data_IF_586563876425
#
_entry.id   IF_586563876425
#
_cell.length_a   1.000
_cell.length_b   1.000
_cell.length_c   1.000
_cell.angle_alpha   90.00
_cell.angle_beta   90.00
_cell.angle_gamma   90.00
#
_symmetry.space_group_name_H-M   'P 1'
#
loop_
_entity.id
_entity.type
_entity.pdbx_description
1 polymer ?
#
# COMPACT_ATOMS: atom_id res chain seq x y z
N UNK A 1 -2.38 -31.58 -7.04
CA UNK A 1 -2.71 -29.73 -6.54
C UNK A 1 -4.05 -29.06 -6.17
N UNK A 2 -4.56 -28.51 -4.58
CA UNK A 2 -5.72 -28.31 -4.74
C UNK A 2 -6.61 -27.31 -5.35
N UNK A 3 -7.52 -27.21 -6.40
CA UNK A 3 -7.89 -26.39 -7.02
C UNK A 3 -8.32 -25.00 -6.60
N UNK A 4 -8.38 -24.13 -7.35
CA UNK A 4 -8.30 -22.42 -6.43
C UNK A 4 -9.77 -22.43 -5.84
N UNK A 5 -10.59 -23.06 -6.53
CA UNK A 5 -12.22 -22.86 -6.12
C UNK A 5 -12.38 -24.04 -4.04
N UNK A 6 -10.99 -24.69 -4.07
CA UNK A 6 -11.08 -26.09 -3.02
C UNK A 6 -10.29 -25.02 -2.07
N UNK A 7 -9.83 -23.85 -1.95
CA UNK A 7 -8.75 -22.93 -0.99
C UNK A 7 -9.41 -21.99 -0.76
N UNK A 8 -10.64 -21.55 -1.07
CA UNK A 8 -11.77 -20.94 -0.79
C UNK A 8 -12.57 -21.26 0.21
N UNK A 9 -12.67 -22.75 0.29
CA UNK A 9 -14.50 -23.10 1.00
C UNK A 9 -15.47 -23.01 0.38
N UNK A 10 -15.40 -22.81 -1.30
CA UNK A 10 -16.43 -22.36 -1.61
C UNK A 10 -17.42 -23.76 -2.35
N UNK A 11 -18.36 -23.70 -1.83
CA UNK A 11 -19.40 -24.97 -2.50
C UNK A 11 -19.44 -24.78 -3.66
N UNK A 12 -19.38 -25.71 -4.77
CA UNK A 12 -19.55 -25.66 -5.94
C UNK A 12 -20.99 -25.72 -5.86
N UNK A 13 -21.46 -24.56 -6.87
CA UNK A 13 -22.37 -24.49 -7.77
C UNK A 13 -22.37 -24.86 -8.97
N UNK A 14 -23.28 -25.81 -9.36
CA UNK A 14 -23.12 -26.93 -10.43
C UNK A 14 -22.65 -25.82 -11.70
N UNK A 15 -21.88 -25.73 -12.14
CA UNK A 15 -21.65 -23.98 -13.29
C UNK A 15 -22.23 -25.31 -14.32
N UNK A 16 -23.04 -25.08 -15.36
CA UNK A 16 -23.28 -25.24 -16.60
C UNK A 16 -21.69 -25.82 -17.73
N UNK A 17 -21.56 -26.56 -17.97
CA UNK A 17 -21.09 -27.64 -18.50
C UNK A 17 -20.27 -26.78 -19.76
N UNK A 18 -18.88 -26.64 -19.36
CA UNK A 18 -18.08 -25.30 -20.07
C UNK A 18 -16.50 -26.41 -20.56
N UNK A 19 -16.82 -27.48 -20.98
CA UNK A 19 -15.75 -28.08 -21.32
C UNK A 19 -14.84 -27.50 -22.21
N UNK A 20 -15.45 -26.59 -23.13
CA UNK A 20 -14.13 -25.95 -24.13
C UNK A 20 -13.44 -24.65 -23.43
N UNK A 21 -14.13 -23.79 -22.54
CA UNK A 21 -13.47 -22.58 -22.20
C UNK A 21 -12.65 -22.35 -21.12
N UNK A 22 -11.19 -23.09 -21.22
CA UNK A 22 -10.16 -22.38 -20.19
C UNK A 22 -10.04 -21.17 -19.71
N UNK A 23 -11.17 -20.70 -19.15
CA UNK A 23 -10.87 -19.26 -18.38
C UNK A 23 -9.46 -19.07 -17.65
N UNK A 24 -8.81 -18.63 -18.05
CA UNK A 24 -7.47 -18.07 -17.72
C UNK A 24 -7.26 -17.31 -16.52
N UNK A 25 -7.20 -17.71 -15.23
CA UNK A 25 -7.35 -16.80 -13.89
C UNK A 25 -6.30 -15.64 -14.01
N UNK A 26 -6.47 -14.46 -14.58
CA UNK A 26 -5.48 -13.56 -14.43
C UNK A 26 -5.69 -12.77 -13.19
N UNK A 27 -4.40 -12.98 -12.10
CA UNK A 27 -4.23 -12.28 -10.99
C UNK A 27 -2.79 -11.38 -10.94
N UNK A 28 -2.86 -10.26 -9.79
CA UNK A 28 -1.57 -9.31 -9.92
C UNK A 28 -0.64 -10.33 -9.91
N UNK A 29 0.46 -10.00 -10.32
CA UNK A 29 1.94 -10.76 -10.04
C UNK A 29 2.60 -10.04 -9.05
N UNK A 30 2.32 -8.90 -8.98
CA UNK A 30 3.26 -7.94 -7.94
C UNK A 30 2.34 -6.48 -7.68
N UNK A 31 2.72 -6.19 -6.25
CA UNK A 31 1.55 -5.40 -5.48
C UNK A 31 2.36 -4.46 -5.03
N UNK A 32 2.19 -2.81 -5.02
CA UNK A 32 2.73 -1.61 -4.32
C UNK A 32 1.96 -1.94 -3.23
N UNK A 33 2.21 -2.32 -1.94
CA UNK A 33 1.58 -2.38 -0.75
C UNK A 33 1.78 -1.49 0.16
N UNK A 34 2.36 -0.13 -0.26
CA UNK A 34 2.76 0.77 0.65
C UNK A 34 4.28 1.46 0.34
N UNK A 35 4.06 2.94 1.18
CA UNK A 35 3.74 3.46 2.05
C UNK A 35 2.82 4.33 1.65
N UNK A 36 1.41 4.61 2.41
CA UNK A 36 0.55 5.68 1.94
C UNK A 36 1.51 6.99 1.83
N UNK A 37 1.31 8.32 0.88
CA UNK A 37 2.25 9.27 0.64
C UNK A 37 3.99 9.32 0.78
N UNK A 38 4.23 7.93 0.08
CA UNK A 38 5.47 7.95 -0.12
C UNK A 38 5.89 7.37 -1.26
N UNK A 39 5.28 8.52 -2.32
CA UNK A 39 5.80 8.40 -4.05
C UNK A 39 5.36 7.19 -4.54
N UNK A 40 3.65 6.21 -4.27
CA UNK A 40 3.35 5.42 -4.61
C UNK A 40 2.56 5.51 -6.08
N UNK A 41 2.11 6.75 -5.98
CA UNK A 41 1.26 7.36 -7.43
C UNK A 41 2.45 7.49 -8.52
N UNK A 42 3.53 7.73 -8.02
CA UNK A 42 4.38 8.11 -9.84
C UNK A 42 4.74 6.74 -9.98
N UNK A 43 5.28 5.84 -8.99
CA UNK A 43 5.89 4.76 -8.93
C UNK A 43 4.57 3.62 -10.00
N UNK A 44 3.42 3.80 -9.52
CA UNK A 44 2.12 3.19 -10.43
C UNK A 44 2.22 3.76 -11.81
N UNK A 45 2.83 5.26 -11.99
CA UNK A 45 2.54 6.00 -13.45
C UNK A 45 3.62 5.15 -13.99
N UNK A 46 4.75 5.30 -13.46
CA UNK A 46 5.90 4.44 -14.11
C UNK A 46 6.17 3.18 -14.58
N UNK A 47 5.53 2.26 -13.76
CA UNK A 47 4.88 1.20 -13.78
C UNK A 47 4.22 0.91 -15.36
N UNK A 48 3.40 1.33 -15.38
CA UNK A 48 2.54 2.19 -16.20
C UNK A 48 2.67 2.10 -17.95
N UNK A 49 3.77 2.67 -17.80
CA UNK A 49 4.50 2.65 -19.12
C UNK A 49 5.45 1.80 -19.47
N UNK A 50 5.51 0.77 -18.67
CA UNK A 50 6.20 -0.38 -19.29
C UNK A 50 5.76 -1.32 -20.32
N UNK A 51 6.42 -1.77 -21.44
CA UNK A 51 5.69 -2.69 -22.48
C UNK A 51 5.49 -4.26 -21.67
N UNK A 52 6.19 -4.88 -21.04
CA UNK A 52 6.06 -6.16 -20.37
C UNK A 52 5.24 -6.03 -18.79
N UNK A 53 4.83 -4.77 -18.55
CA UNK A 53 3.78 -4.13 -17.13
C UNK A 53 2.42 -4.03 -17.13
N UNK A 54 1.12 -4.61 -16.92
CA UNK A 54 0.35 -3.98 -16.55
C UNK A 54 -0.18 -3.46 -15.44
N UNK A 55 -0.57 -2.60 -15.13
CA UNK A 55 -0.93 -1.79 -14.19
C UNK A 55 -2.63 -2.12 -14.05
N UNK A 56 -3.66 -2.06 -12.85
CA UNK A 56 -4.96 -2.28 -13.00
C UNK A 56 -5.21 -0.96 -13.09
N UNK A 57 -6.43 -0.70 -14.01
CA UNK A 57 -6.98 0.87 -14.41
C UNK A 57 -7.40 1.08 -13.11
N UNK A 58 -8.07 1.10 -11.80
CA UNK A 58 -8.26 1.92 -11.06
C UNK A 58 -6.83 1.35 -9.92
N UNK A 59 -6.32 2.55 -9.49
CA UNK A 59 -5.62 2.48 -8.67
C UNK A 59 -6.09 2.16 -7.07
N UNK A 60 -5.47 1.84 -5.96
CA UNK A 60 -6.27 1.56 -4.93
C UNK A 60 -7.44 0.96 -5.06
N UNK A 61 -7.65 -0.78 -5.94
CA UNK A 61 -8.96 -1.01 -6.16
C UNK A 61 -9.03 -1.93 -4.40
N UNK A 62 -7.80 -2.15 -3.25
CA UNK A 62 -8.28 -2.49 -2.20
C UNK A 62 -8.82 -3.78 -1.75
N UNK A 63 -8.73 -4.96 -2.43
CA UNK A 63 -9.70 -5.79 -2.48
C UNK A 63 -9.32 -6.82 -0.98
N UNK A 64 -8.04 -6.56 -0.97
CA UNK A 64 -7.65 -7.66 0.43
C UNK A 64 -7.41 -6.57 1.66
N UNK A 65 -8.21 -5.90 1.54
CA UNK A 65 -8.44 -5.32 3.32
C UNK A 65 -10.03 -5.89 4.18
N UNK A 66 -9.97 -6.38 3.18
CA UNK A 66 -11.34 -7.23 3.84
C UNK A 66 -11.19 -8.78 4.51
N UNK A 67 -11.59 -9.02 6.06
CA UNK A 67 -10.81 -9.98 6.60
C UNK A 67 -11.26 -11.34 5.37
N UNK A 68 -10.82 -11.64 4.75
CA UNK A 68 -11.22 -12.96 3.74
C UNK A 68 -11.64 -12.46 2.18
N UNK A 69 -11.68 -13.66 1.27
CA UNK A 69 -12.10 -13.44 0.15
C UNK A 69 -13.84 -12.36 0.50
N UNK A 70 -13.95 -11.62 -0.12
CA UNK A 70 -15.09 -10.92 0.58
C UNK A 70 -16.59 -11.37 0.18
N UNK A 71 -16.84 -11.82 1.73
CA UNK A 71 -18.11 -12.50 1.34
C UNK A 71 -19.00 -10.48 2.17
N UNK A 72 -18.23 -9.63 1.96
CA UNK A 72 -18.84 -8.61 2.80
C UNK A 72 -20.12 -8.08 1.51
N UNK A 73 -21.26 -8.42 2.05
CA UNK A 73 -22.69 -7.67 1.29
C UNK A 73 -22.39 -6.49 0.74
N UNK A 74 -22.19 -5.80 -0.62
CA UNK A 74 -22.13 -4.64 -1.19
C UNK A 74 -22.96 -3.30 -0.36
N UNK A 75 -23.78 -3.62 0.70
CA UNK A 75 -24.33 -2.71 1.61
C UNK A 75 -23.64 -2.30 3.01
N UNK A 76 -22.51 -3.45 3.14
CA UNK A 76 -21.53 -3.32 4.23
C UNK A 76 -20.34 -2.15 3.92
N UNK A 77 -20.22 -1.90 2.21
CA UNK A 77 -19.18 -1.36 1.87
C UNK A 77 -19.26 -0.08 2.49
N UNK A 78 -17.68 0.66 3.15
CA UNK A 78 -17.93 1.46 3.29
C UNK A 78 -18.35 2.81 2.05
N UNK A 79 -19.49 3.56 2.63
CA UNK A 79 -20.17 4.87 1.98
C UNK A 79 -18.97 5.73 1.49
N UNK A 80 -19.42 5.64 -0.15
CA UNK A 80 -18.37 6.65 -0.46
C UNK A 80 -17.19 6.40 -1.50
N UNK A 81 -17.07 4.89 -1.41
CA UNK A 81 -15.90 4.40 -2.68
C UNK A 81 -15.85 3.62 -3.59
N UNK A 82 -16.56 4.37 -4.78
CA UNK A 82 -17.30 3.23 -5.81
C UNK A 82 -16.57 2.57 -6.39
N UNK A 83 -15.38 2.21 -5.86
CA UNK A 83 -14.41 1.57 -6.98
C UNK A 83 -13.60 -0.18 -5.88
N UNK A 84 -14.68 0.06 -4.76
CA UNK A 84 -13.78 -1.13 -3.83
C UNK A 84 -14.63 -2.42 -4.78
N UNK A 85 -13.73 -3.35 -4.63
CA UNK A 85 -14.21 -4.89 -5.29
C UNK A 85 -14.45 -5.84 -4.50
N UNK A 86 -16.03 -6.46 -4.41
CA UNK A 86 -16.66 -7.32 -3.48
C UNK A 86 -16.52 -8.56 -4.14
N UNK A 87 -16.29 -8.68 -5.29
CA UNK A 87 -15.89 -10.24 -5.72
C UNK A 87 -14.50 -10.99 -6.34
N UNK A 88 -14.11 -11.87 -6.32
CA UNK A 88 -13.16 -12.39 -6.85
C UNK A 88 -13.01 -11.79 -8.20
N UNK A 89 -14.44 -12.51 -8.41
CA UNK A 89 -14.38 -12.36 -10.42
C UNK A 89 -14.72 -10.96 -10.90
N UNK A 90 -14.97 -9.93 -9.98
CA UNK A 90 -15.19 -8.35 -10.14
C UNK A 90 -13.39 -7.67 -10.11
N UNK A 91 -12.77 -8.61 -9.58
CA UNK A 91 -11.04 -8.20 -9.04
C UNK A 91 -10.20 -8.78 -9.99
N UNK A 92 -10.72 -9.94 -10.82
CA UNK A 92 -9.98 -10.40 -11.99
C UNK A 92 -10.40 -9.63 -13.20
N UNK A 93 -11.39 -9.05 -13.51
CA UNK A 93 -11.79 -8.27 -14.47
C UNK A 93 -10.48 -7.29 -14.43
N UNK A 94 -10.36 -6.62 -13.65
CA UNK A 94 -9.39 -5.72 -13.77
C UNK A 94 -8.30 -5.98 -14.44
N UNK A 95 -7.77 -7.33 -14.70
CA UNK A 95 -6.29 -7.93 -15.54
C UNK A 95 -7.17 -8.71 -16.46
N UNK A 96 -8.08 -9.09 -17.19
CA UNK A 96 -8.82 -9.66 -18.16
C UNK A 96 -8.03 -9.39 -19.43
N UNK A 97 -8.00 -8.20 -19.81
CA UNK A 97 -8.06 -7.14 -20.82
C UNK A 97 -6.59 -7.60 -21.21
N UNK A 98 -4.84 -8.10 -20.68
CA UNK A 98 -4.20 -7.97 -20.94
C UNK A 98 -3.23 -9.34 -20.85
N UNK A 99 -2.18 -9.93 -21.46
CA UNK A 99 -1.53 -10.90 -21.84
C UNK A 99 -0.04 -10.50 -21.01
N UNK A 100 0.42 -9.56 -20.74
CA UNK A 100 1.27 -8.93 -20.10
C UNK A 100 2.10 -9.83 -19.33
N UNK A 101 3.22 -10.44 -19.27
CA UNK A 101 3.67 -11.23 -17.86
C UNK A 101 3.76 -10.57 -16.53
N UNK A 102 3.74 -9.32 -16.50
CA UNK A 102 3.67 -8.73 -15.51
C UNK A 102 2.37 -7.97 -14.94
N UNK A 103 1.75 -8.33 -13.85
CA UNK A 103 0.58 -7.80 -14.01
C UNK A 103 0.49 -7.07 -12.39
N UNK A 104 0.26 -6.08 -12.18
CA UNK A 104 0.49 -4.80 -10.69
C UNK A 104 -0.75 -4.52 -10.56
N UNK A 105 -0.79 -4.23 -9.28
CA UNK A 105 -1.97 -3.78 -8.22
C UNK A 105 -1.09 -2.81 -7.44
N UNK A 106 -2.22 -1.48 -6.79
CA UNK A 106 -1.53 -0.75 -6.02
C UNK A 106 -2.56 -0.06 -4.98
N UNK A 107 -1.83 -0.97 -3.90
CA UNK A 107 -3.10 -0.19 -2.41
C UNK A 107 -1.81 -0.41 -1.60
N UNK A 108 -1.89 1.37 -1.33
CA UNK A 108 -1.40 1.45 -0.44
C UNK A 108 -1.05 0.88 1.19
N UNK A 109 -2.79 1.21 1.26
CA UNK A 109 -3.11 0.64 2.79
C UNK A 109 -3.11 -1.11 2.90
N UNK A 110 -2.44 -1.73 2.56
CA UNK A 110 -2.01 -2.74 2.56
C UNK A 110 -1.18 -3.71 3.48
N UNK A 111 0.41 -2.29 3.41
CA UNK A 111 1.31 -2.20 4.41
C UNK A 111 1.18 -2.10 6.48
N UNK A 112 -0.32 -1.77 6.31
CA UNK A 112 -0.48 -1.58 7.54
C UNK A 112 -1.68 -2.06 7.54
N UNK A 113 -2.30 -3.26 7.38
CA UNK A 113 -3.04 -4.14 7.28
C UNK A 113 -2.67 -5.37 6.89
N UNK A 114 -2.06 -6.13 8.42
CA UNK A 114 -1.43 -7.56 8.26
C UNK A 114 -2.57 -8.44 7.64
N UNK A 115 -3.80 -8.30 7.69
CA UNK A 115 -4.95 -9.60 7.17
C UNK A 115 -4.78 -9.79 5.55
N UNK A 116 -4.63 -8.03 4.82
CA UNK A 116 -3.97 -8.04 3.65
C UNK A 116 -3.11 -9.01 2.95
N UNK A 117 -1.63 -8.65 3.71
CA UNK A 117 -0.39 -9.36 3.28
C UNK A 117 -1.19 -11.13 3.48
N UNK A 118 -1.31 -11.49 4.71
CA UNK A 118 -1.88 -12.95 4.82
C UNK A 118 -2.73 -13.60 3.92
N UNK A 119 -3.82 -12.50 3.44
CA UNK A 119 -4.55 -13.00 2.21
C UNK A 119 -3.66 -12.88 0.52
N UNK A 120 -3.00 -11.75 0.43
CA UNK A 120 -2.07 -12.17 -0.76
C UNK A 120 -1.37 -13.11 -0.64
N UNK A 121 -0.56 -13.53 0.20
CA UNK A 121 0.49 -14.86 0.37
C UNK A 121 -0.47 -15.97 -0.22
N UNK A 122 -1.76 -16.19 0.45
CA UNK A 122 -2.76 -16.95 0.63
C UNK A 122 -3.25 -17.61 -0.83
N UNK A 123 -3.49 -16.74 -1.30
CA UNK A 123 -3.88 -16.55 -2.96
C UNK A 123 -3.28 -16.67 -4.40
N UNK A 124 -1.66 -15.71 -3.59
CA UNK A 124 -1.04 -15.62 -4.71
C UNK A 124 0.46 -15.69 -3.83
N UNK A 125 1.11 -17.03 -3.58
CA UNK A 125 1.83 -17.10 -3.17
C UNK A 125 3.05 -16.65 -3.79
N UNK A 126 3.44 -16.67 -4.46
CA UNK A 126 4.49 -16.46 -5.84
C UNK A 126 4.23 -14.59 -5.95
N UNK A 127 3.87 -13.47 -5.53
CA UNK A 127 3.46 -12.66 -5.62
C UNK A 127 4.58 -11.56 -4.75
N UNK A 128 4.72 -10.54 -5.65
CA UNK A 128 6.03 -10.00 -5.41
C UNK A 128 5.72 -8.30 -4.59
N UNK A 129 6.16 -8.17 -3.96
CA UNK A 129 5.73 -6.88 -2.91
C UNK A 129 6.76 -5.90 -2.89
N UNK A 130 6.21 -4.78 -2.98
CA UNK A 130 7.06 -3.60 -3.02
C UNK A 130 6.38 -2.57 -1.78
N UNK A 131 7.17 -1.97 -0.99
CA UNK A 131 7.25 -0.96 -0.42
C UNK A 131 8.32 0.12 -0.34
N UNK A 132 7.94 1.26 -0.31
CA UNK A 132 9.08 2.82 -0.69
C UNK A 132 8.34 2.92 0.76
N UNK A 133 9.44 3.70 1.58
CA UNK A 133 9.12 3.86 2.95
C UNK A 133 9.77 5.22 3.24
N UNK A 134 8.97 6.36 3.71
CA UNK A 134 9.28 7.64 4.10
C UNK A 134 9.60 8.24 5.30
N UNK A 135 10.28 9.19 6.07
CA UNK A 135 10.08 9.72 7.03
C UNK A 135 8.94 9.90 7.59
N UNK A 136 8.53 8.86 8.85
CA UNK A 136 7.23 9.21 9.32
C UNK A 136 6.25 10.28 9.10
N UNK A 137 7.22 11.22 9.59
CA UNK A 137 6.87 12.62 10.29
C UNK A 137 6.71 13.30 8.83
N UNK A 138 7.12 13.15 7.93
CA UNK A 138 7.57 13.70 6.14
C UNK A 138 6.18 12.94 5.84
N UNK A 139 5.76 11.90 6.29
CA UNK A 139 4.66 11.01 6.01
C UNK A 139 3.48 11.75 6.34
N UNK A 140 3.39 12.08 7.45
CA UNK A 140 2.55 12.53 8.60
C UNK A 140 1.69 13.68 7.76
N UNK A 141 2.96 14.76 7.73
CA UNK A 141 2.64 15.97 7.28
C UNK A 141 2.34 16.15 6.02
N UNK A 142 2.55 15.05 5.09
CA UNK A 142 2.18 14.92 3.94
C UNK A 142 0.67 14.33 4.21
N UNK A 143 0.05 13.40 4.46
CA UNK A 143 -1.12 12.97 4.72
C UNK A 143 -2.34 13.92 5.25
N UNK A 144 -1.93 14.87 6.21
CA UNK A 144 -2.55 16.09 7.00
C UNK A 144 -2.49 17.02 5.59
N UNK A 145 -2.13 17.39 5.00
CA UNK A 145 -2.15 18.20 3.91
C UNK A 145 -3.10 17.57 2.78
N UNK A 146 -2.75 16.92 2.57
CA UNK A 146 -3.87 15.61 1.38
C UNK A 146 -4.91 16.09 1.76
N UNK A 147 -5.43 15.58 3.31
CA UNK A 147 -6.54 15.49 3.88
C UNK A 147 -7.27 17.13 3.76
N UNK A 148 -6.24 17.74 4.49
CA UNK A 148 -6.14 19.33 4.78
C UNK A 148 -6.83 20.43 3.56
N UNK A 149 -6.09 19.72 2.19
CA UNK A 149 -6.33 20.77 1.33
C UNK A 149 -7.65 19.89 -0.13
N UNK A 150 -8.07 18.85 1.03
CA UNK A 150 -9.91 18.38 0.05
C UNK A 150 -10.92 18.82 1.07
N UNK A 151 -10.58 19.52 2.32
CA UNK A 151 -11.95 20.18 2.98
C UNK A 151 -11.91 18.72 4.39
N UNK A 152 -11.51 17.46 4.18
CA UNK A 152 -12.08 16.33 4.82
C UNK A 152 -11.58 16.57 6.55
N UNK A 153 -10.39 17.36 6.78
CA UNK A 153 -9.45 17.75 7.84
C UNK A 153 -9.48 19.55 8.07
N UNK A 154 -9.89 20.23 8.83
CA UNK A 154 -9.95 21.42 9.31
C UNK A 154 -9.42 21.89 10.08
N UNK A 155 -8.66 20.87 10.94
CA UNK A 155 -8.12 20.96 12.02
C UNK A 155 -6.60 21.45 11.86
N UNK A 156 -5.77 22.26 12.39
CA UNK A 156 -4.66 22.17 12.53
C UNK A 156 -3.55 21.43 12.76
N UNK A 157 -2.74 20.80 12.28
CA UNK A 157 -1.47 20.16 12.08
C UNK A 157 -1.16 19.92 13.37
N UNK A 158 -1.39 20.49 14.32
CA UNK A 158 -0.83 20.28 15.72
C UNK A 158 -1.94 19.58 16.42
N UNK A 159 -3.31 20.51 16.29
CA UNK A 159 -4.44 19.32 16.72
C UNK A 159 -4.44 18.14 16.33
N UNK A 160 -4.38 18.33 15.08
CA UNK A 160 -4.58 16.39 14.68
C UNK A 160 -3.59 15.76 14.97
N UNK A 161 -2.78 16.32 15.39
CA UNK A 161 -1.76 15.01 16.35
C UNK A 161 -2.04 14.63 17.27
N UNK A 162 -2.58 16.03 18.37
CA UNK A 162 -2.84 16.01 19.46
C UNK A 162 -3.79 15.32 20.32
N UNK A 163 -4.59 14.83 18.85
CA UNK A 163 -6.09 14.38 18.91
C UNK A 163 -5.59 12.64 18.90
N UNK A 164 -4.68 12.84 17.84
CA UNK A 164 -3.89 11.12 17.40
C UNK A 164 -3.23 10.80 18.53
N UNK A 165 -2.60 11.16 19.01
CA UNK A 165 -1.94 10.46 20.57
C UNK A 165 -2.85 10.70 21.54
N UNK A 166 -4.14 11.50 21.91
CA UNK A 166 -5.29 11.28 22.71
C UNK A 166 -5.78 9.81 22.53
N UNK A 167 -6.38 9.60 21.23
CA UNK A 167 -6.82 8.35 20.86
C UNK A 167 -6.41 7.06 21.21
N UNK A 168 -4.96 7.35 20.80
CA UNK A 168 -3.90 6.08 20.83
C UNK A 168 -3.85 5.43 22.50
N UNK A 169 -3.56 6.83 23.46
CA UNK A 169 -3.63 6.81 25.23
C UNK A 169 -4.73 6.56 25.38
N UNK A 170 -6.04 7.18 25.16
CA UNK A 170 -7.43 6.80 25.87
C UNK A 170 -7.86 5.50 25.53
N UNK A 171 -7.49 4.65 23.98
CA UNK A 171 -7.16 3.21 23.55
C UNK A 171 -9.47 3.78 23.21
N UNK A 172 -9.52 4.60 22.88
CA UNK A 172 -10.99 5.06 22.15
C UNK A 172 -10.78 4.50 20.85
N UNK A 173 -12.22 3.77 20.76
CA UNK A 173 -12.44 3.11 19.00
C UNK A 173 -12.25 4.46 18.79
N UNK A 174 -11.97 4.76 17.29
CA UNK A 174 -11.89 5.65 16.23
C UNK A 174 -13.61 6.21 15.91
N UNK A 175 -13.68 7.25 16.41
CA UNK A 175 -15.29 7.36 16.12
C UNK A 175 -16.09 7.38 15.17
N UNK A 176 -16.25 6.56 14.43
CA UNK A 176 -16.69 6.36 13.23
C UNK A 176 -15.97 7.03 11.97
N UNK A 177 -14.93 7.70 12.04
CA UNK A 177 -14.09 8.24 10.93
C UNK A 177 -13.15 7.72 10.62
N UNK A 178 -12.57 6.52 10.34
CA UNK A 178 -11.19 5.86 9.95
C UNK A 178 -10.59 6.86 9.45
N UNK A 179 -10.72 8.03 8.22
CA UNK A 179 -10.23 8.84 7.92
C UNK A 179 -9.07 10.09 9.27
N UNK A 180 -9.70 10.35 10.35
CA UNK A 180 -9.72 11.56 10.71
C UNK A 180 -8.35 10.74 12.37
N UNK A 181 -8.38 9.51 12.69
CA UNK A 181 -7.93 9.44 14.09
C UNK A 181 -6.96 9.20 13.93
N UNK A 182 -5.51 7.93 14.54
CA UNK A 182 -4.20 7.87 15.05
C UNK A 182 -4.09 7.30 13.61
N UNK A 183 -4.23 7.61 12.44
CA UNK A 183 -3.63 7.28 11.00
C UNK A 183 -2.46 7.74 10.62
N UNK A 184 -2.83 9.49 11.27
CA UNK A 184 -1.74 10.22 10.85
C UNK A 184 -0.11 9.60 11.94
N UNK A 185 -0.17 8.58 12.59
CA UNK A 185 0.87 8.46 13.23
C UNK A 185 0.91 6.59 13.15
N UNK A 186 -0.11 5.85 13.29
CA UNK A 186 0.23 4.47 13.01
C UNK A 186 0.14 3.85 11.60
N UNK A 187 0.10 5.02 10.35
CA UNK A 187 0.47 4.46 9.40
C UNK A 187 1.75 4.48 8.76
N UNK A 188 2.69 5.27 10.26
CA UNK A 188 4.44 5.33 9.94
C UNK A 188 5.13 4.69 10.74
N UNK A 189 4.27 3.67 11.29
CA UNK A 189 4.26 2.40 12.24
C UNK A 189 5.39 1.26 11.16
N UNK A 190 6.45 1.59 10.51
CA UNK A 190 6.64 0.33 9.34
C UNK A 190 7.58 -0.83 10.12
N UNK A 191 8.13 -0.72 11.39
CA UNK A 191 8.82 -1.54 11.78
C UNK A 191 8.10 -2.65 11.84
N UNK A 192 6.60 -2.62 12.39
CA UNK A 192 5.70 -3.11 13.15
C UNK A 192 5.08 -3.84 12.06
N UNK A 193 4.64 -3.28 10.87
CA UNK A 193 4.22 -3.58 9.82
C UNK A 193 4.84 -4.07 9.04
N UNK A 194 5.84 -4.06 8.63
CA UNK A 194 7.14 -4.82 7.91
C UNK A 194 7.32 -6.33 8.73
N UNK A 195 7.48 -6.13 9.99
CA UNK A 195 7.59 -7.52 10.60
C UNK A 195 6.93 -8.73 10.33
N UNK A 196 5.63 -7.85 10.32
CA UNK A 196 4.06 -9.29 10.27
C UNK A 196 4.27 -9.29 8.47
N UNK A 197 4.66 -8.43 7.40
CA UNK A 197 4.51 -8.99 6.08
C UNK A 197 5.92 -9.53 5.66
N UNK A 198 6.98 -9.86 6.30
CA UNK A 198 8.29 -10.83 6.37
C UNK A 198 7.89 -12.25 7.02
N UNK A 199 6.83 -11.92 7.73
CA UNK A 199 6.27 -13.42 8.32
C UNK A 199 5.83 -14.46 7.51
N UNK A 200 5.11 -13.71 6.06
CA UNK A 200 4.58 -14.23 4.91
C UNK A 200 5.41 -14.43 3.66
N UNK A 201 6.41 -13.55 3.56
CA UNK A 201 7.45 -13.02 2.62
C UNK A 201 8.77 -13.41 2.49
N UNK A 202 9.56 -14.09 2.19
CA UNK A 202 10.57 -14.13 1.78
C UNK A 202 11.22 -12.87 1.22
N UNK A 203 12.81 -12.38 1.35
CA UNK A 203 13.01 -11.55 0.91
C UNK A 203 13.25 -11.06 -0.71
N UNK A 204 13.49 -11.82 -1.40
CA UNK A 204 13.70 -12.31 -2.73
C UNK A 204 12.01 -12.12 -3.60
N UNK A 205 10.69 -11.46 -2.74
CA UNK A 205 9.50 -11.31 -3.03
C UNK A 205 9.74 -9.93 -2.18
N UNK A 206 10.06 -9.43 -1.75
CA UNK A 206 10.29 -8.13 -0.72
C UNK A 206 11.33 -6.96 -1.09
N UNK A 207 10.16 -5.85 -2.27
CA UNK A 207 11.23 -4.74 -2.21
C UNK A 207 11.03 -3.80 -1.62
N UNK A 208 11.86 -3.48 -0.79
CA UNK A 208 11.97 -2.16 0.41
C UNK A 208 12.73 -1.12 0.51
N UNK A 209 12.46 -0.01 -0.31
CA UNK A 209 13.10 0.79 -0.11
C UNK A 209 12.87 2.01 0.15
N UNK A 210 13.89 3.56 0.58
CA UNK A 210 13.96 5.00 0.85
C UNK A 210 12.97 5.53 -0.11
N UNK A 211 11.91 6.24 -0.06
CA UNK A 211 11.32 7.78 -0.87
C UNK A 211 12.35 8.64 -1.47
N UNK A 212 13.69 8.65 -0.60
CA UNK A 212 14.76 9.53 -1.32
C UNK A 212 15.56 9.15 -2.21
N UNK A 213 15.50 8.12 -1.97
CA UNK A 213 15.92 7.18 -3.53
C UNK A 213 15.51 7.45 -4.68
N UNK A 214 14.05 7.09 -4.68
CA UNK A 214 13.30 7.68 -5.85
C UNK A 214 12.92 9.01 -6.32
N UNK A 215 13.40 9.53 -4.99
CA UNK A 215 13.40 11.02 -5.51
C UNK A 215 14.39 11.87 -6.08
N UNK A 216 15.95 11.17 -5.52
CA UNK A 216 17.27 11.15 -6.18
C UNK A 216 17.10 11.17 -7.45
N UNK A 217 17.00 9.70 -7.89
CA UNK A 217 17.15 9.43 -9.10
C UNK A 217 15.74 8.01 -9.56
N UNK A 218 14.69 8.49 -10.28
CA UNK A 218 14.13 7.94 -10.24
C UNK A 218 13.79 6.88 -11.37
N UNK A 219 14.83 7.06 -12.94
CA UNK A 219 15.33 6.13 -13.52
C UNK A 219 15.83 5.00 -12.99
N UNK A 220 16.99 5.80 -12.46
CA UNK A 220 17.62 4.95 -11.55
C UNK A 220 17.04 3.80 -10.91
N UNK A 221 15.88 4.77 -10.06
CA UNK A 221 15.20 3.72 -8.66
C UNK A 221 14.15 2.56 -9.80
N UNK A 222 14.26 2.88 -10.92
CA UNK A 222 13.10 2.07 -11.77
C UNK A 222 13.56 0.65 -12.41
N UNK A 223 15.24 0.67 -12.50
CA UNK A 223 15.84 -0.14 -13.04
C UNK A 223 15.96 -0.99 -12.06
N UNK A 224 15.99 -0.29 -10.87
CA UNK A 224 16.12 -1.72 -9.69
C UNK A 224 14.87 -2.46 -9.44
N UNK A 225 13.98 -1.61 -9.75
CA UNK A 225 12.33 -2.39 -9.72
C UNK A 225 12.23 -3.20 -10.67
N UNK A 226 12.89 -2.91 -11.90
CA UNK A 226 12.28 -3.89 -13.36
C UNK A 226 13.24 -5.22 -12.79
N UNK A 227 14.42 -4.97 -12.43
CA UNK A 227 15.12 -6.25 -12.34
C UNK A 227 14.42 -7.19 -11.08
N UNK A 228 14.09 -6.41 -9.95
CA UNK A 228 13.10 -7.17 -9.21
C UNK A 228 12.00 -8.08 -9.29
N UNK A 229 11.56 -7.41 -10.71
CA UNK A 229 9.92 -8.30 -10.63
C UNK A 229 10.45 -9.14 -12.18
N UNK A 230 11.86 -9.07 -12.87
CA UNK A 230 12.24 -9.70 -13.65
C UNK A 230 11.55 -9.24 -15.26
N UNK A 231 11.44 -8.12 -15.40
CA UNK A 231 11.39 -7.16 -16.47
C UNK A 231 12.50 -6.75 -17.57
N UNK A 232 12.26 -6.57 -18.45
CA UNK A 232 13.51 -5.81 -19.36
C UNK A 232 13.72 -4.01 -18.49
N UNK A 233 14.91 -3.98 -18.65
CA UNK A 233 14.94 -2.46 -18.62
C UNK A 233 14.49 -1.73 -19.50
N UNK A 234 13.93 -0.59 -19.07
CA UNK A 234 12.96 0.70 -19.79
C UNK A 234 13.33 1.94 -19.11
N UNK A 235 13.76 2.97 -19.68
CA UNK A 235 13.14 4.55 -19.05
C UNK A 235 12.10 4.77 -19.59
N UNK A 236 11.20 4.96 -18.44
CA UNK A 236 9.99 5.54 -18.77
C UNK A 236 10.27 7.04 -18.93
N UNK A 237 9.29 7.14 -20.14
CA UNK A 237 9.50 9.00 -20.95
C UNK A 237 8.72 9.99 -20.00
N UNK A 238 7.70 9.75 -19.03
CA UNK A 238 7.05 10.46 -18.68
C UNK A 238 7.73 10.14 -16.72
N UNK A 239 8.66 11.37 -15.63
CA UNK A 239 9.10 10.72 -14.60
C UNK A 239 8.84 12.05 -13.92
N UNK A 240 7.58 12.91 -13.88
CA UNK A 240 7.35 13.93 -13.75
C UNK A 240 6.44 13.32 -12.12
N UNK A 241 7.45 13.78 -10.67
CA UNK A 241 6.21 13.78 -9.36
C UNK A 241 4.51 13.73 -9.52
N UNK A 242 4.25 12.59 -8.80
CA UNK A 242 2.66 12.87 -8.94
C UNK A 242 1.65 13.43 -7.82
N UNK A 243 1.19 14.03 -7.30
CA UNK A 243 0.54 13.94 -5.97
C UNK A 243 1.52 14.95 -5.27
N UNK A 244 1.72 15.58 -5.33
CA UNK A 244 2.93 16.56 -5.53
C UNK A 244 1.93 16.92 -3.91
N UNK A 245 1.60 17.13 -2.56
CA UNK A 245 0.89 17.60 -1.71
C UNK A 245 1.67 19.57 -1.83
N UNK A 246 1.30 20.51 -2.24
CA UNK A 246 1.64 21.63 -1.72
C UNK A 246 2.58 21.88 -1.09
N UNK A 247 3.46 21.86 -1.13
CA UNK A 247 4.92 22.49 0.08
C UNK A 247 4.43 24.02 1.09
N UNK A 248 2.87 23.72 1.05
CA UNK A 248 3.09 24.24 2.81
C UNK A 248 3.73 24.00 3.89
N UNK A 249 4.55 24.39 4.27
CA UNK A 249 5.93 24.62 5.20
C UNK A 249 4.81 24.61 6.16
N UNK A 250 4.53 23.19 6.64
CA UNK A 250 3.68 23.15 7.90
C UNK A 250 4.92 23.29 9.27
N UNK A 251 4.85 24.46 9.56
CA UNK A 251 5.48 24.69 10.89
C UNK A 251 5.27 24.22 12.01
N UNK A 252 6.27 23.17 12.34
CA UNK A 252 5.66 22.40 13.71
C UNK A 252 6.88 23.16 14.57
N UNK A 253 6.03 23.19 16.20
CA UNK A 253 6.78 23.22 17.00
C UNK A 253 7.95 22.07 17.06
N UNK A 254 8.87 22.22 17.71
CA UNK A 254 10.14 21.69 18.26
C UNK A 254 9.67 20.68 19.57
N UNK A 255 8.41 21.32 20.28
CA UNK A 255 8.18 19.85 20.93
C UNK A 255 7.01 19.06 20.89
N UNK A 256 6.81 19.06 19.84
CA UNK A 256 5.72 18.35 18.78
C UNK A 256 6.64 17.49 18.08
N UNK A 257 7.41 18.12 17.09
CA UNK A 257 8.47 17.10 16.62
C UNK A 257 9.15 16.59 17.04
N UNK A 258 9.66 16.37 18.77
CA UNK A 258 10.31 15.68 19.47
C UNK A 258 9.57 15.28 20.23
N UNK A 259 8.13 14.93 20.40
CA UNK A 259 6.74 14.15 20.89
C UNK A 259 6.64 13.13 19.71
N UNK A 260 6.87 13.80 18.31
CA UNK A 260 6.71 12.73 17.35
C UNK A 260 7.86 11.33 16.79
N UNK A 261 8.81 11.95 17.14
CA UNK A 261 10.24 11.36 17.30
C UNK A 261 10.42 10.47 18.33
N UNK A 262 9.69 10.47 19.37
CA UNK A 262 9.65 9.51 20.79
C UNK A 262 8.89 8.78 20.27
N UNK A 263 7.92 9.04 19.89
CA UNK A 263 6.70 7.87 19.43
C UNK A 263 7.01 7.00 18.16
N UNK A 264 8.07 7.18 17.56
CA UNK A 264 8.52 5.96 16.38
C UNK A 264 9.74 5.76 16.30
N UNK A 265 10.30 6.17 17.75
CA UNK A 265 11.53 5.52 18.21
C UNK A 265 12.03 4.45 18.19
N UNK A 266 10.91 3.33 19.27
CA UNK A 266 11.15 1.79 18.88
C UNK A 266 10.54 1.46 17.92
N UNK A 267 9.59 1.68 17.11
CA UNK A 267 9.43 0.98 15.70
C UNK A 267 10.36 1.39 14.87
N UNK A 268 10.88 2.55 14.61
CA UNK A 268 12.45 3.04 13.72
C UNK A 268 13.61 1.78 14.57
N UNK A 269 13.39 1.36 15.39
CA UNK A 269 14.92 1.24 15.92
C UNK A 269 14.36 -0.89 15.40
N UNK A 270 13.45 -1.18 15.41
CA UNK A 270 12.84 -2.23 14.87
C UNK A 270 13.02 -2.44 13.30
N UNK A 271 12.58 -1.36 12.31
CA UNK A 271 12.58 -0.99 11.67
C UNK A 271 13.86 -1.37 10.83
N UNK A 272 15.22 -1.09 11.52
CA UNK A 272 16.40 -0.52 10.82
C UNK A 272 16.86 -1.91 11.19
N UNK A 273 16.90 -2.98 11.90
CA UNK A 273 16.69 -4.53 11.54
C UNK A 273 16.26 -5.11 10.19
N UNK A 274 15.38 -4.73 9.86
CA UNK A 274 14.58 -5.08 8.73
C UNK A 274 15.06 -4.53 7.57
N UNK A 275 15.59 -4.14 7.31
CA UNK A 275 15.52 -3.16 6.32
C UNK A 275 17.38 -2.75 5.94
N UNK A 276 17.77 -2.48 4.64
CA UNK A 276 19.68 -2.89 4.25
C UNK A 276 19.94 -0.88 4.33
N UNK A 277 19.28 -0.11 4.12
CA UNK A 277 19.38 1.52 4.61
C UNK A 277 19.03 2.00 5.80
N UNK A 278 19.91 3.10 6.17
CA UNK A 278 19.61 3.85 7.06
C UNK A 278 18.56 4.77 7.43
N UNK A 279 17.57 4.14 8.88
CA UNK A 279 16.08 4.87 9.00
C UNK A 279 16.39 5.61 9.88
N UNK A 280 17.60 4.78 10.50
CA UNK A 280 17.88 6.49 12.31
C UNK A 280 17.85 8.05 11.52
N UNK A 281 18.51 7.85 10.70
CA UNK A 281 18.49 9.13 10.23
C UNK A 281 17.09 9.75 10.14
N UNK A 282 16.18 9.63 10.48
CA UNK A 282 14.74 9.93 10.30
C UNK A 282 14.11 10.61 12.16
N UNK A 283 15.01 9.85 13.05
CA UNK A 283 15.16 10.79 14.36
C UNK A 283 16.00 11.55 14.64
N UNK A 284 17.09 11.94 13.43
CA UNK A 284 18.05 13.14 13.71
C UNK A 284 17.59 14.89 13.67
#
# INVERSE_FOLDING_TARGET
MATMFERFGLKRRALPDTSSVQIEVKLPTFFIIGANKAGTTSLYHYCRQHPEIFMSKNKEPMFFLTSGPPLIKKEEAAVGKPYLYFTLQEYMDLFASTNKPMRGEASTAYLAKPDATLWIKKIIPNAKLIAILRNPIERAKSDYLYHHNGNIDKRTFGRAIDDAFRQITDKKPDNGNPLMGPRYLNLGLYGSQLSVVKKYFPDDQLFIEDYEELNKDSVEFMQRIYKFLGVKEYIPSDTRRLNISGHAALDINKALENKMKQYFEEDIGLLQSLVNFDVMKWLK
#
